data_IF_477304081892
#
_entry.id   IF_477304081892
#
_cell.length_a   1.000
_cell.length_b   1.000
_cell.length_c   1.000
_cell.angle_alpha   90.00
_cell.angle_beta   90.00
_cell.angle_gamma   90.00
#
_symmetry.space_group_name_H-M   'P 1'
#
loop_
_entity.id
_entity.type
_entity.pdbx_description
1 polymer ?
#
# COMPACT_ATOMS: atom_id res chain seq x y z
N UNK A 1 -11.57 -6.81 4.71
CA UNK A 1 -11.76 -5.85 3.85
C UNK A 1 -12.86 -5.95 2.98
N UNK A 2 -12.32 -7.25 1.91
CA UNK A 2 -13.67 -7.34 1.03
C UNK A 2 -14.88 -7.75 1.50
N UNK A 3 -15.26 -8.62 2.92
CA UNK A 3 -16.82 -8.39 3.15
C UNK A 3 -17.25 -7.17 3.47
N UNK A 4 -16.33 -6.06 4.41
CA UNK A 4 -16.86 -4.96 4.56
C UNK A 4 -16.83 -3.76 2.47
N UNK A 5 -15.80 -3.98 1.66
CA UNK A 5 -16.54 -3.63 -0.01
C UNK A 5 -18.12 -4.24 0.09
N UNK A 6 -18.56 -5.26 0.16
CA UNK A 6 -19.64 -6.09 -0.12
C UNK A 6 -20.86 -5.34 0.81
N UNK A 7 -20.49 -5.51 2.05
CA UNK A 7 -21.73 -4.96 2.80
C UNK A 7 -22.30 -3.60 3.11
N UNK A 8 -20.94 -2.84 2.23
CA UNK A 8 -20.70 -1.04 2.01
C UNK A 8 -21.66 -1.03 0.28
N UNK A 9 -21.73 -1.94 -0.55
CA UNK A 9 -21.96 -2.18 -2.44
C UNK A 9 -20.68 -1.03 -2.68
N UNK A 10 -19.52 -0.79 -1.82
CA UNK A 10 -18.07 -0.50 -2.57
C UNK A 10 -17.64 -1.04 -3.99
N UNK A 11 -17.63 -0.46 -5.52
CA UNK A 11 -16.88 -0.99 -6.09
C UNK A 11 -15.53 -1.33 -6.08
N UNK A 12 -14.61 -0.83 -5.44
CA UNK A 12 -13.39 -1.07 -5.39
C UNK A 12 -12.75 -1.14 -3.93
N UNK A 13 -11.79 -2.09 -3.43
CA UNK A 13 -11.49 -2.05 -1.74
C UNK A 13 -10.91 -1.04 -1.70
N UNK A 14 -10.45 -0.05 -2.21
CA UNK A 14 -9.93 1.19 -2.26
C UNK A 14 -10.77 2.12 -2.00
N UNK A 15 -12.24 2.19 -2.42
CA UNK A 15 -12.99 3.23 -1.83
C UNK A 15 -13.86 3.08 0.09
N UNK A 16 -13.21 1.87 0.41
CA UNK A 16 -12.85 1.75 2.04
C UNK A 16 -12.17 2.91 2.86
N UNK A 17 -12.56 3.17 3.63
CA UNK A 17 -12.06 4.31 4.79
C UNK A 17 -10.45 3.79 5.61
N UNK A 18 -9.53 2.87 5.15
CA UNK A 18 -8.83 2.07 4.82
C UNK A 18 -7.50 2.92 4.30
N UNK A 19 -6.37 3.31 5.17
CA UNK A 19 -5.25 3.80 5.11
C UNK A 19 -4.32 2.30 4.93
N UNK A 20 -3.53 2.02 4.58
CA UNK A 20 -2.33 1.03 4.27
C UNK A 20 -1.19 1.70 4.85
N UNK A 21 -0.27 2.11 5.97
CA UNK A 21 1.10 2.20 6.15
C UNK A 21 1.32 0.58 6.92
N UNK A 22 2.60 0.03 6.42
CA UNK A 22 2.98 -1.12 6.43
C UNK A 22 4.21 -1.05 6.74
N UNK A 23 4.87 -1.65 8.09
CA UNK A 23 6.02 -2.18 7.77
C UNK A 23 6.36 -2.72 7.65
N UNK A 24 8.05 -3.55 7.33
CA UNK A 24 8.18 -4.90 6.79
C UNK A 24 9.70 -4.63 7.11
N UNK A 25 10.07 -5.81 7.17
CA UNK A 25 11.46 -6.66 7.14
C UNK A 25 11.87 -8.08 6.57
N UNK A 26 11.19 -8.72 6.57
CA UNK A 26 11.51 -10.38 6.15
C UNK A 26 10.95 -10.31 4.87
N UNK A 27 10.88 -11.75 4.61
CA UNK A 27 10.32 -12.39 3.01
C UNK A 27 8.68 -12.53 3.22
N UNK A 28 8.40 -12.89 4.65
CA UNK A 28 7.31 -12.82 4.25
C UNK A 28 6.47 -11.76 4.46
N UNK A 29 6.59 -10.28 4.90
CA UNK A 29 6.12 -9.48 4.58
C UNK A 29 6.36 -8.85 2.73
N UNK A 30 7.42 -9.38 2.05
CA UNK A 30 7.23 -9.24 0.27
C UNK A 30 5.88 -10.13 -0.11
N UNK A 31 5.74 -11.34 0.20
CA UNK A 31 4.57 -12.30 -0.48
C UNK A 31 3.46 -11.42 -0.16
N UNK A 32 3.28 -11.35 1.72
CA UNK A 32 1.74 -9.90 1.83
C UNK A 32 1.79 -9.09 0.95
N UNK A 33 3.13 -8.45 0.72
CA UNK A 33 2.78 -6.92 -0.23
C UNK A 33 2.53 -7.55 -1.82
N UNK A 34 2.79 -8.71 -2.47
CA UNK A 34 2.81 -9.13 -3.70
C UNK A 34 1.28 -9.68 -3.42
N UNK A 35 0.74 -10.16 -2.24
CA UNK A 35 -1.01 -10.44 -2.04
C UNK A 35 -1.98 -9.31 -2.12
N UNK A 36 -1.65 -7.99 -1.58
CA UNK A 36 -2.19 -7.15 -1.57
C UNK A 36 -2.63 -6.83 -2.69
N UNK A 37 -1.51 -6.62 -3.71
CA UNK A 37 -0.98 -5.80 -4.73
C UNK A 37 -2.27 -7.02 -5.94
N UNK A 38 -1.82 -7.72 -5.92
CA UNK A 38 -2.46 -9.20 -6.59
C UNK A 38 -4.41 -8.70 -6.29
N UNK A 39 -4.42 -8.84 -5.05
CA UNK A 39 -6.29 -7.94 -4.86
C UNK A 39 -6.91 -6.72 -5.15
N UNK A 40 -5.19 -6.10 -5.52
CA UNK A 40 -5.96 -4.74 -6.48
C UNK A 40 -5.64 -3.23 -5.39
N UNK A 41 -5.13 -3.53 -4.17
CA UNK A 41 -4.86 -2.32 -2.62
C UNK A 41 -3.72 -1.85 -3.67
N UNK A 42 -4.04 -0.12 -3.60
CA UNK A 42 -3.00 0.65 -4.02
C UNK A 42 -2.86 1.49 -2.84
N UNK A 43 -1.95 2.67 -3.06
CA UNK A 43 -1.61 3.80 -2.33
C UNK A 43 -1.16 3.16 -0.29
N UNK A 44 -0.40 1.79 -0.83
CA UNK A 44 0.25 1.37 0.77
C UNK A 44 1.58 2.14 0.52
N UNK A 45 1.92 2.49 2.10
CA UNK A 45 3.35 3.31 2.08
C UNK A 45 3.50 1.94 3.09
N UNK A 46 5.27 1.81 2.51
CA UNK A 46 5.71 0.99 2.51
C UNK A 46 7.29 1.15 3.40
N UNK A 47 7.38 1.08 4.61
CA UNK A 47 8.61 1.47 5.75
C UNK A 47 9.43 0.36 5.90
N UNK A 48 10.91 0.92 6.84
CA UNK A 48 10.94 2.43 7.05
C UNK A 48 11.51 2.97 5.63
N UNK A 49 11.85 1.70 4.50
CA UNK A 49 13.56 1.99 3.43
C UNK A 49 12.04 0.95 2.30
N UNK A 50 12.15 1.50 1.43
CA UNK A 50 11.53 0.58 0.20
C UNK A 50 12.94 -0.79 0.29
N UNK A 51 12.55 -2.15 -0.30
CA UNK A 51 13.45 -2.64 -0.66
C UNK A 51 14.29 -2.42 -1.34
N UNK A 52 15.69 -2.74 -0.68
CA UNK A 52 16.84 -2.61 -1.69
C UNK A 52 16.92 -3.48 -3.33
N UNK A 53 16.05 -4.55 -3.41
CA UNK A 53 16.19 -5.50 -4.22
C UNK A 53 15.13 -4.86 -5.62
N UNK A 54 14.61 -3.98 -5.08
CA UNK A 54 13.59 -3.57 -5.92
C UNK A 54 14.47 -2.44 -7.36
N UNK A 55 15.13 -2.79 -8.23
CA UNK A 55 15.53 -1.62 -9.50
C UNK A 55 14.58 -0.42 -10.06
N UNK A 56 15.43 0.60 -9.92
CA UNK A 56 14.77 1.83 -10.09
C UNK A 56 13.51 1.68 -11.55
N UNK A 57 13.57 0.66 -12.38
CA UNK A 57 12.34 0.71 -13.37
C UNK A 57 11.72 -0.13 -12.44
N UNK A 58 11.65 -1.01 -11.60
CA UNK A 58 10.78 -2.02 -11.10
C UNK A 58 9.79 -1.05 -10.15
N UNK A 59 10.60 -0.17 -8.93
CA UNK A 59 9.86 1.02 -8.36
C UNK A 59 9.36 1.64 -8.73
N UNK A 60 9.57 2.50 -9.88
CA UNK A 60 8.48 3.23 -11.07
C UNK A 60 6.99 2.53 -11.34
N UNK A 61 7.71 0.92 -11.95
CA UNK A 61 6.42 0.43 -12.41
C UNK A 61 5.49 0.28 -10.48
N UNK A 62 5.70 0.26 -9.75
CA UNK A 62 4.97 -0.19 -8.34
C UNK A 62 4.25 0.97 -7.88
N UNK A 63 4.98 2.57 -8.37
CA UNK A 63 4.80 3.64 -8.35
C UNK A 63 3.92 4.20 -8.94
N UNK A 64 3.41 3.58 -10.18
CA UNK A 64 3.19 4.45 -11.07
C UNK A 64 1.52 3.39 -11.45
N UNK A 65 1.43 1.95 -11.14
CA UNK A 65 0.60 1.10 -11.19
C UNK A 65 -0.34 0.97 -10.06
N UNK A 66 0.21 1.01 -8.89
CA UNK A 66 -0.31 0.41 -7.70
C UNK A 66 0.00 2.28 -6.71
N UNK A 67 0.59 3.42 -6.74
CA UNK A 67 0.73 4.12 -5.75
C UNK A 67 1.23 3.61 -4.43
N UNK A 68 2.59 2.68 -4.66
CA UNK A 68 3.15 2.39 -4.03
C UNK A 68 4.18 3.87 -3.20
N UNK A 69 4.27 4.03 -2.23
CA UNK A 69 4.91 5.48 -1.70
C UNK A 69 6.08 5.16 -0.61
N UNK A 70 6.45 5.47 0.37
CA UNK A 70 7.39 5.63 1.05
C UNK A 70 7.05 6.44 2.10
N UNK A 71 7.65 6.29 3.51
CA UNK A 71 7.30 6.94 4.75
C UNK A 71 7.76 8.69 4.34
N UNK A 72 6.96 9.34 5.00
CA UNK A 72 7.39 10.38 5.33
C UNK A 72 7.67 10.92 6.90
N UNK A 73 7.37 12.22 7.00
CA UNK A 73 7.07 12.68 8.58
C UNK A 73 5.57 12.16 9.23
N UNK A 74 6.02 11.92 10.51
CA UNK A 74 4.54 11.45 10.85
C UNK A 74 3.45 12.30 10.74
N UNK A 75 3.63 13.73 11.59
CA UNK A 75 2.47 14.34 11.03
C UNK A 75 1.88 14.66 9.36
N UNK A 76 2.47 14.53 8.15
CA UNK A 76 2.26 14.53 7.30
C UNK A 76 1.90 13.32 6.61
N UNK A 77 2.58 12.12 6.75
CA UNK A 77 1.64 10.61 6.55
C UNK A 77 0.22 10.52 7.53
N UNK A 78 -0.18 10.91 8.80
CA UNK A 78 -1.50 10.78 9.08
C UNK A 78 -2.06 12.07 8.70
N UNK A 79 -1.67 12.87 8.04
CA UNK A 79 -2.27 14.16 7.31
C UNK A 79 -3.12 13.63 6.37
N UNK A 80 -2.26 12.47 5.20
CA UNK A 80 -2.64 12.58 4.03
C UNK A 80 -3.23 11.20 3.89
N UNK A 81 -3.49 10.05 5.10
CA UNK A 81 -4.02 9.08 5.25
C UNK A 81 -5.60 9.72 5.66
N UNK A 82 -5.56 10.55 6.33
CA UNK A 82 -6.71 10.88 6.85
C UNK A 82 -8.13 11.83 6.02
N UNK A 83 -7.16 12.11 5.10
CA UNK A 83 -7.68 13.43 3.96
C UNK A 83 -8.64 12.97 2.77
#
# INVERSE_FOLDING_TARGET
ALALVDALGLKSINELPIAYNVAWYEQKAVIVLLALLFLGVKNIHLGPTLPAFLSPNVANVLVNKFGIAGIGTVDEDIKAMLA
#
